data_IF_900793596800
#
_entry.id   IF_900793596800
#
_cell.length_a   1.000
_cell.length_b   1.000
_cell.length_c   1.000
_cell.angle_alpha   90.00
_cell.angle_beta   90.00
_cell.angle_gamma   90.00
#
_symmetry.space_group_name_H-M   'P 1'
#
loop_
_entity.id
_entity.type
_entity.pdbx_description
1 polymer ?
#
# COMPACT_ATOMS: atom_id res chain seq x y z
N UNK A 1 35.92 2.95 -0.69
CA UNK A 1 35.24 1.96 -1.65
C UNK A 1 34.56 0.67 -0.22
N UNK A 2 33.33 0.64 -0.31
CA UNK A 2 32.84 -0.31 0.85
C UNK A 2 32.58 -1.88 -0.45
N UNK A 3 33.34 -2.68 0.19
CA UNK A 3 33.11 -3.93 -0.48
C UNK A 3 31.63 -4.71 0.08
N UNK A 4 30.76 -4.61 -1.20
CA UNK A 4 29.43 -5.02 -1.57
C UNK A 4 29.46 -6.82 -1.12
N UNK A 5 28.95 -6.85 0.07
CA UNK A 5 29.18 -8.42 0.54
C UNK A 5 28.11 -9.23 -0.64
N UNK A 6 28.72 -10.29 -1.74
CA UNK A 6 28.41 -10.37 -2.49
C UNK A 6 26.96 -11.62 -2.80
N UNK A 7 27.43 -12.57 -0.90
CA UNK A 7 26.56 -13.27 -0.25
C UNK A 7 25.44 -13.28 0.53
N UNK A 8 24.97 -11.96 0.83
CA UNK A 8 23.84 -11.48 1.42
C UNK A 8 22.86 -10.57 0.44
N UNK A 9 23.52 -10.08 -0.61
CA UNK A 9 22.80 -9.62 -2.03
C UNK A 9 22.22 -10.70 -2.82
N UNK A 10 22.78 -11.66 -2.86
CA UNK A 10 22.17 -13.22 -3.75
C UNK A 10 21.09 -13.62 -2.74
N UNK A 11 21.69 -13.74 -1.66
CA UNK A 11 20.10 -14.47 -0.75
C UNK A 11 19.01 -13.42 -0.46
N UNK A 12 19.10 -12.33 -1.03
CA UNK A 12 18.21 -11.07 -0.51
C UNK A 12 17.28 -11.43 -2.05
N UNK A 13 18.29 -11.54 -3.04
CA UNK A 13 17.66 -11.78 -4.60
C UNK A 13 17.37 -12.68 -4.93
N UNK A 14 17.40 -14.10 -4.09
CA UNK A 14 17.04 -15.12 -4.62
C UNK A 14 15.62 -15.16 -3.82
N UNK A 15 15.59 -14.58 -2.61
CA UNK A 15 14.65 -14.31 -1.62
C UNK A 15 13.10 -13.47 -2.42
N UNK A 16 13.48 -12.14 -2.89
CA UNK A 16 12.91 -11.47 -4.17
C UNK A 16 12.09 -12.22 -4.97
N UNK A 17 13.32 -13.39 -5.50
CA UNK A 17 12.79 -14.04 -6.81
C UNK A 17 11.60 -14.99 -6.51
N UNK A 18 11.89 -15.67 -5.22
CA UNK A 18 11.04 -16.76 -4.87
C UNK A 18 9.73 -16.15 -4.53
N UNK A 19 9.79 -15.00 -3.75
CA UNK A 19 8.48 -14.15 -3.28
C UNK A 19 7.15 -13.89 -4.39
N UNK A 20 8.63 -13.30 -5.68
CA UNK A 20 7.97 -12.81 -7.04
C UNK A 20 7.47 -14.39 -7.35
N UNK A 21 7.98 -15.63 -7.89
CA UNK A 21 7.42 -16.77 -8.35
C UNK A 21 6.03 -17.31 -7.79
N UNK A 22 6.30 -17.21 -5.39
CA UNK A 22 5.04 -17.21 -5.26
C UNK A 22 4.06 -16.57 -5.39
N UNK A 23 4.11 -15.49 -5.11
CA UNK A 23 3.24 -14.42 -6.03
C UNK A 23 2.27 -14.49 -7.00
N UNK A 24 3.20 -14.57 -8.36
CA UNK A 24 3.22 -15.44 -9.53
C UNK A 24 2.18 -16.32 -10.02
N UNK A 25 2.67 -17.58 -9.14
CA UNK A 25 1.80 -18.74 -8.56
C UNK A 25 0.30 -18.34 -8.19
N UNK A 26 0.61 -17.85 -6.51
CA UNK A 26 -0.88 -17.39 -6.05
C UNK A 26 -1.78 -16.84 -7.10
N UNK A 27 -1.16 -16.24 -8.16
CA UNK A 27 -2.09 -15.40 -8.81
C UNK A 27 -2.59 -16.07 -10.09
N UNK A 28 -2.03 -17.26 -10.14
CA UNK A 28 -1.90 -17.66 -11.91
C UNK A 28 -3.22 -18.53 -11.11
N UNK A 29 -3.01 -19.92 -10.06
CA UNK A 29 -3.61 -20.62 -9.94
C UNK A 29 -4.78 -20.58 -8.85
N UNK A 30 -4.85 -19.14 -8.29
CA UNK A 30 -5.73 -19.06 -6.70
C UNK A 30 -6.28 -17.65 -7.44
N UNK A 31 -6.36 -16.81 -8.28
CA UNK A 31 -7.11 -15.58 -8.80
C UNK A 31 -7.29 -15.63 -9.52
N UNK A 32 -6.69 -16.63 -10.65
CA UNK A 32 -7.05 -16.41 -12.39
C UNK A 32 -8.20 -17.19 -12.76
N UNK A 33 -8.31 -18.05 -12.28
CA UNK A 33 -9.70 -19.05 -12.01
C UNK A 33 -11.26 -18.43 -11.78
N UNK A 34 -11.35 -17.41 -10.66
CA UNK A 34 -11.79 -16.71 -10.19
C UNK A 34 -12.36 -15.71 -10.60
N UNK A 35 -11.63 -14.79 -11.15
CA UNK A 35 -11.11 -13.34 -11.53
C UNK A 35 -12.34 -12.90 -12.62
N UNK A 36 -13.32 -14.07 -13.86
CA UNK A 36 -14.00 -13.87 -14.30
C UNK A 36 -15.38 -13.62 -13.53
N UNK A 37 -15.64 -14.27 -12.29
CA UNK A 37 -16.82 -14.48 -11.14
C UNK A 37 -16.65 -13.04 -10.75
N UNK A 38 -15.55 -12.86 -9.56
CA UNK A 38 -15.59 -11.27 -9.77
C UNK A 38 -15.74 -10.27 -10.53
N UNK A 39 -15.20 -10.25 -11.40
CA UNK A 39 -15.70 -8.80 -12.54
C UNK A 39 -17.35 -9.36 -12.82
N UNK A 40 -17.67 -10.28 -13.19
CA UNK A 40 -19.48 -10.14 -13.14
C UNK A 40 -19.78 -10.11 -11.91
N UNK A 41 -19.80 -10.51 -10.69
CA UNK A 41 -20.29 -9.64 -9.24
C UNK A 41 -20.32 -8.45 -9.06
N UNK A 42 -18.68 -7.79 -9.15
CA UNK A 42 -18.65 -6.36 -9.09
C UNK A 42 -19.53 -5.62 -10.31
N UNK A 43 -19.64 -6.31 -11.81
CA UNK A 43 -20.44 -5.42 -12.37
C UNK A 43 -22.44 -5.47 -11.64
N UNK A 44 -22.11 -6.24 -11.26
CA UNK A 44 -23.82 -7.03 -10.61
C UNK A 44 -23.70 -5.77 -9.60
N UNK A 45 -22.68 -5.75 -9.11
CA UNK A 45 -23.17 -4.55 -7.39
C UNK A 45 -23.59 -3.12 -8.54
N UNK A 46 -22.92 -2.60 -9.57
CA UNK A 46 -23.59 -1.29 -9.70
C UNK A 46 -22.58 -0.35 -8.91
N UNK A 47 -23.31 0.22 -8.63
CA UNK A 47 -23.39 1.83 -7.83
C UNK A 47 -22.82 1.14 -6.35
N UNK A 48 -23.03 -0.11 -5.91
CA UNK A 48 -22.96 -0.91 -4.57
C UNK A 48 -21.02 -1.29 -4.71
N UNK A 49 -20.82 -1.08 -5.54
CA UNK A 49 -19.66 -2.03 -5.67
C UNK A 49 -18.21 -1.24 -4.78
N UNK A 50 -18.32 0.03 -4.85
CA UNK A 50 -17.03 1.12 -3.96
C UNK A 50 -17.84 0.98 -2.20
N UNK A 51 -18.56 1.24 -1.82
CA UNK A 51 -19.52 0.96 -0.93
C UNK A 51 -18.99 -0.60 0.11
N UNK A 52 -19.07 -2.00 -0.36
CA UNK A 52 -18.44 -3.32 -0.34
C UNK A 52 -16.79 -2.84 -0.23
N UNK A 53 -16.32 -2.63 -1.49
CA UNK A 53 -14.45 -2.24 -1.18
C UNK A 53 -14.19 -1.79 0.08
N UNK A 54 -15.06 -0.50 0.51
CA UNK A 54 -14.65 0.16 1.12
C UNK A 54 -14.62 -0.61 3.00
N UNK A 55 -15.71 -1.08 2.91
CA UNK A 55 -15.88 -1.73 4.35
C UNK A 55 -15.01 -3.17 4.15
N UNK A 56 -14.76 -4.22 3.18
CA UNK A 56 -13.52 -4.71 2.68
C UNK A 56 -12.43 -4.55 3.73
N UNK A 57 -12.35 -3.27 2.71
CA UNK A 57 -10.81 -3.08 3.38
C UNK A 57 -10.68 -2.45 4.58
N UNK A 58 -11.75 -1.79 5.42
CA UNK A 58 -11.90 -1.15 6.88
C UNK A 58 -11.84 -2.99 7.47
N UNK A 59 -12.21 -3.54 7.11
CA UNK A 59 -12.58 -4.97 7.89
C UNK A 59 -11.60 -5.56 8.04
N UNK A 60 -10.65 -6.10 6.62
CA UNK A 60 -9.76 -6.58 6.25
C UNK A 60 -8.55 -6.43 7.37
N UNK A 61 -7.78 -4.64 6.72
CA UNK A 61 -6.96 -3.99 7.14
C UNK A 61 -7.05 -3.66 9.38
N UNK A 62 -8.35 -4.05 10.00
CA UNK A 62 -8.32 -3.79 10.96
C UNK A 62 -7.32 -5.23 11.22
N UNK A 63 -7.85 -6.76 10.87
CA UNK A 63 -7.34 -7.81 10.99
C UNK A 63 -5.70 -8.05 10.11
N UNK A 64 -5.07 -6.71 10.25
CA UNK A 64 -3.52 -6.77 9.54
C UNK A 64 -3.35 -7.19 8.56
N UNK A 65 -4.67 -7.34 7.86
CA UNK A 65 -4.55 -7.51 6.12
C UNK A 65 -3.96 -6.47 5.71
N UNK A 66 -2.93 -6.85 4.76
CA UNK A 66 -2.13 -6.18 3.92
C UNK A 66 -2.87 -5.04 2.91
N UNK A 67 -2.96 -3.80 2.97
CA UNK A 67 -3.51 -2.59 2.50
C UNK A 67 -2.80 -2.90 1.27
N UNK A 68 -1.69 -3.20 0.20
CA UNK A 68 -1.25 -3.20 -0.79
C UNK A 68 -2.41 -4.12 -1.64
N UNK A 69 -2.71 -5.26 -1.19
CA UNK A 69 -3.90 -6.51 -1.75
C UNK A 69 -4.82 -5.34 -2.15
N UNK A 70 -5.65 -4.39 -1.55
CA UNK A 70 -6.60 -4.05 -1.55
C UNK A 70 -6.13 -2.67 -2.84
N UNK A 71 -5.18 -2.06 -2.64
CA UNK A 71 -4.88 -0.93 -3.64
C UNK A 71 -4.77 -1.49 -4.43
N UNK A 72 -4.02 -2.73 -5.00
CA UNK A 72 -3.94 -3.80 -6.62
C UNK A 72 -5.42 -3.82 -7.24
N UNK A 73 -6.10 -4.17 -6.48
CA UNK A 73 -7.49 -4.38 -6.26
C UNK A 73 -8.18 -2.95 -7.08
N UNK A 74 -8.24 -2.33 -6.19
CA UNK A 74 -9.05 -1.02 -6.86
C UNK A 74 -8.54 -0.72 -7.74
N UNK A 75 -7.15 -0.37 -8.30
CA UNK A 75 -6.80 -0.03 -9.22
C UNK A 75 -7.42 -1.03 -11.15
N UNK A 76 -6.81 -2.50 -10.17
CA UNK A 76 -7.53 -3.40 -11.50
C UNK A 76 -9.08 -3.12 -11.47
N UNK A 77 -10.08 -3.02 -10.56
CA UNK A 77 -11.77 -3.20 -10.55
C UNK A 77 -12.57 -1.60 -11.01
N UNK A 78 -11.49 -0.72 -10.24
CA UNK A 78 -12.58 0.78 -10.55
C UNK A 78 -11.43 1.17 -11.55
N UNK A 79 -10.59 1.67 -12.18
CA UNK A 79 -9.38 1.86 -12.92
C UNK A 79 -8.71 2.95 -11.67
N UNK A 80 -7.77 3.91 -12.62
CA UNK A 80 -6.67 4.60 -11.68
C UNK A 80 -7.63 5.47 -10.64
N UNK A 81 -8.11 6.94 -11.17
CA UNK A 81 -8.68 7.68 -10.66
C UNK A 81 -9.53 7.74 -9.77
N UNK A 82 -10.78 6.11 -10.05
CA UNK A 82 -11.86 6.00 -9.40
C UNK A 82 -11.05 5.13 -7.87
N UNK A 83 -10.24 3.94 -8.48
CA UNK A 83 -9.42 3.19 -7.50
C UNK A 83 -8.88 4.18 -6.33
N UNK A 84 -8.05 4.66 -6.97
CA UNK A 84 -7.09 5.92 -6.18
C UNK A 84 -8.24 6.50 -4.91
N UNK A 85 -9.50 7.22 -5.75
CA UNK A 85 -10.38 7.80 -4.55
C UNK A 85 -10.77 6.82 -3.64
N UNK A 86 -11.73 5.76 -4.05
CA UNK A 86 -12.29 4.32 -3.19
C UNK A 86 -10.85 4.45 -2.33
N UNK A 87 -9.80 4.20 -2.58
CA UNK A 87 -8.94 3.71 -1.82
C UNK A 87 -8.41 4.82 -0.68
N UNK A 88 -8.17 6.11 -1.33
CA UNK A 88 -8.09 6.71 -0.17
C UNK A 88 -9.10 7.51 0.93
N UNK A 89 -10.29 7.12 0.30
CA UNK A 89 -11.74 7.05 1.39
C UNK A 89 -11.41 5.85 2.77
N UNK A 90 -11.11 4.46 1.88
CA UNK A 90 -11.51 3.77 2.84
C UNK A 90 -10.11 3.83 3.49
N UNK A 91 -9.17 3.72 3.09
CA UNK A 91 -7.64 4.10 3.96
C UNK A 91 -8.15 5.16 5.62
N UNK A 92 -8.62 6.36 4.98
CA UNK A 92 -8.99 7.49 5.93
C UNK A 92 -9.92 7.01 6.92
N UNK A 93 -10.81 6.39 6.62
CA UNK A 93 -12.31 5.80 7.45
C UNK A 93 -11.51 4.89 8.51
N UNK A 94 -10.85 3.60 7.52
CA UNK A 94 -10.46 2.63 8.48
C UNK A 94 -8.92 3.57 9.41
N UNK A 95 -8.20 4.15 9.72
CA UNK A 95 -7.23 5.01 10.19
C UNK A 95 -8.13 5.60 11.42
N UNK A 96 -9.08 6.20 11.14
CA UNK A 96 -10.12 6.79 12.05
C UNK A 96 -10.38 5.56 12.94
N UNK A 97 -10.81 4.27 12.51
CA UNK A 97 -11.44 3.53 13.15
C UNK A 97 -10.44 2.60 14.12
N UNK A 98 -8.99 2.15 13.59
CA UNK A 98 -8.33 1.92 14.23
C UNK A 98 -7.89 2.28 15.36
N UNK A 99 -7.89 4.55 15.26
CA UNK A 99 -7.78 4.86 16.01
C UNK A 99 -7.98 4.83 17.57
N UNK A 100 -9.90 4.69 16.90
CA UNK A 100 -10.35 4.23 18.15
C UNK A 100 -10.82 3.46 18.77
N UNK A 101 -10.69 2.32 18.35
CA UNK A 101 -10.41 0.75 18.56
C UNK A 101 -9.13 1.09 19.62
N UNK A 102 -8.17 1.37 19.13
CA UNK A 102 -6.93 1.38 19.75
C UNK A 102 -6.64 2.44 20.98
N UNK A 103 -7.22 3.37 20.98
CA UNK A 103 -7.46 4.22 22.01
C UNK A 103 -8.19 3.99 23.19
N UNK A 104 -9.67 3.20 22.75
CA UNK A 104 -10.87 2.95 24.21
C UNK A 104 -10.61 1.83 23.77
N UNK A 105 -10.08 0.86 23.35
CA UNK A 105 -10.40 -1.16 23.59
C UNK A 105 -8.71 -1.55 23.68
N UNK A 106 -8.15 -1.04 23.16
CA UNK A 106 -6.66 -2.17 22.89
C UNK A 106 -5.46 -1.00 23.57
N UNK A 107 -6.14 -0.04 24.50
CA UNK A 107 -5.34 0.74 25.49
C UNK A 107 -4.19 -0.33 25.89
N UNK A 108 -4.61 -0.84 26.68
CA UNK A 108 -3.77 -1.54 27.93
C UNK A 108 -2.87 -2.46 27.21
N UNK A 109 -2.73 -3.38 26.03
CA UNK A 109 -2.26 -4.02 25.44
C UNK A 109 -1.49 -3.59 24.75
N UNK A 110 -1.60 -2.39 24.00
CA UNK A 110 -0.86 -1.59 23.25
C UNK A 110 0.63 -0.92 23.97
N UNK A 111 0.05 -0.71 25.55
CA UNK A 111 0.49 0.08 25.73
C UNK A 111 2.00 -0.48 26.90
N UNK A 112 1.26 -1.61 26.84
CA UNK A 112 2.43 -2.93 27.35
C UNK A 112 3.42 -3.74 26.19
N UNK A 113 3.12 -3.35 24.73
CA UNK A 113 4.19 -3.25 23.80
C UNK A 113 5.34 -2.06 24.10
N UNK A 114 4.84 -0.83 24.17
CA UNK A 114 5.82 0.23 24.59
C UNK A 114 6.54 0.07 25.55
N UNK A 115 6.13 -0.85 26.57
CA UNK A 115 7.00 -0.81 27.74
C UNK A 115 7.85 -2.07 27.39
N UNK A 116 7.77 -3.02 26.76
CA UNK A 116 8.26 -3.86 26.33
C UNK A 116 8.94 -4.10 25.29
N UNK A 117 9.62 -3.30 24.24
CA UNK A 117 9.92 -3.02 23.58
C UNK A 117 10.47 -1.18 23.16
N UNK A 118 11.75 -1.06 23.60
CA UNK A 118 12.06 0.16 23.75
C UNK A 118 12.00 0.71 22.21
N UNK A 119 12.88 0.31 21.43
CA UNK A 119 12.38 1.34 19.98
C UNK A 119 11.16 1.88 19.71
N UNK A 120 9.73 1.04 20.31
CA UNK A 120 8.74 1.95 20.65
C UNK A 120 8.80 2.83 21.12
N UNK A 121 9.03 3.27 22.02
CA UNK A 121 9.11 4.01 22.85
C UNK A 121 9.07 5.68 22.43
N UNK A 122 10.02 5.61 21.29
CA UNK A 122 10.75 6.49 19.95
C UNK A 122 9.59 6.58 19.68
N UNK A 123 8.86 5.97 19.78
CA UNK A 123 7.17 6.87 18.08
C UNK A 123 6.34 7.25 19.42
N UNK A 124 6.12 6.82 20.82
CA UNK A 124 5.37 8.14 21.92
C UNK A 124 5.89 8.77 22.20
N UNK A 125 7.27 9.55 22.11
CA UNK A 125 7.35 10.68 21.95
C UNK A 125 7.76 11.32 20.88
N UNK A 126 7.98 11.05 19.57
CA UNK A 126 7.74 11.77 18.05
C UNK A 126 6.34 11.72 17.70
N UNK A 127 5.51 10.77 18.33
CA UNK A 127 4.56 10.86 17.53
C UNK A 127 3.01 12.32 17.61
N UNK A 128 3.85 13.70 18.69
CA UNK A 128 3.83 14.80 18.75
C UNK A 128 3.85 15.02 17.39
N UNK A 129 4.84 14.87 16.78
CA UNK A 129 4.91 16.04 15.12
C UNK A 129 4.84 14.96 13.80
N UNK A 130 3.44 15.30 13.19
CA UNK A 130 2.96 15.11 12.17
C UNK A 130 4.05 14.67 11.25
N UNK A 131 4.97 14.98 10.92
CA UNK A 131 6.29 14.88 9.88
C UNK A 131 6.90 13.24 10.17
N UNK A 132 6.72 12.35 11.48
CA UNK A 132 7.60 11.74 12.02
C UNK A 132 6.44 10.74 11.14
N UNK A 133 5.32 10.86 12.02
CA UNK A 133 3.96 9.91 11.44
C UNK A 133 3.86 9.86 9.56
N UNK A 134 3.95 10.82 8.91
CA UNK A 134 3.86 11.02 7.64
C UNK A 134 5.18 9.70 7.19
N UNK A 135 6.44 10.07 7.85
CA UNK A 135 7.66 9.56 7.53
C UNK A 135 7.50 7.81 7.40
N UNK A 136 6.94 7.26 9.27
CA UNK A 136 6.71 6.26 9.28
C UNK A 136 5.41 5.59 8.25
N UNK A 137 4.67 6.07 7.57
CA UNK A 137 3.39 5.56 6.97
C UNK A 137 4.07 5.71 5.61
N UNK A 138 5.56 6.49 5.16
CA UNK A 138 6.20 5.82 4.06
C UNK A 138 7.18 4.88 3.77
N UNK A 139 7.67 4.57 5.32
CA UNK A 139 8.10 3.60 5.27
C UNK A 139 7.55 2.20 5.21
N UNK A 140 8.04 0.99 5.30
CA UNK A 140 7.39 -0.18 4.85
C UNK A 140 6.81 -1.10 6.00
N UNK A 141 6.41 -0.04 7.03
CA UNK A 141 6.07 -0.67 8.05
C UNK A 141 4.26 -0.76 7.67
N UNK A 142 3.52 -1.96 8.40
CA UNK A 142 2.62 -2.45 8.15
C UNK A 142 1.48 -1.57 8.87
N UNK A 143 0.44 -0.78 7.99
CA UNK A 143 -0.27 -0.06 7.80
C UNK A 143 -1.63 -0.18 9.33
N UNK A 144 -2.00 -1.15 9.89
CA UNK A 144 -2.56 -1.81 10.95
C UNK A 144 -1.52 -1.27 12.16
N UNK A 145 -0.83 -2.39 12.56
CA UNK A 145 0.30 -1.99 13.73
C UNK A 145 0.66 -0.70 13.40
N UNK A 146 0.95 0.28 12.72
CA UNK A 146 1.46 2.11 12.78
C UNK A 146 0.27 2.57 13.47
N UNK A 147 -1.09 2.40 12.58
CA UNK A 147 -2.11 3.39 13.07
C UNK A 147 -2.43 2.87 14.64
N UNK A 148 -2.84 1.65 15.01
CA UNK A 148 -3.04 1.25 16.15
C UNK A 148 -1.89 1.71 17.21
N UNK A 149 -0.37 1.81 17.24
CA UNK A 149 0.47 2.50 18.03
C UNK A 149 0.58 4.08 18.16
N UNK A 150 0.19 4.52 16.86
CA UNK A 150 -0.23 5.79 17.22
C UNK A 150 -1.33 6.44 17.36
N UNK A 151 -2.40 5.40 17.57
CA UNK A 151 -3.46 5.52 18.45
C UNK A 151 -3.20 5.96 20.16
N UNK A 152 -3.24 4.96 20.50
CA UNK A 152 -2.08 5.10 22.10
C UNK A 152 -1.00 6.03 22.39
N UNK A 153 -0.32 6.66 21.30
CA UNK A 153 0.46 8.18 21.52
C UNK A 153 -0.15 9.18 21.54
N UNK A 154 0.40 10.14 22.11
CA UNK A 154 0.13 11.60 22.57
C UNK A 154 -0.23 12.48 20.77
N UNK A 155 -0.61 11.28 19.45
CA UNK A 155 -0.72 12.55 18.67
C UNK A 155 -2.04 13.07 18.59
N UNK A 156 -1.98 14.05 18.14
CA UNK A 156 -3.66 14.81 17.89
C UNK A 156 -3.91 14.77 16.67
N UNK A 157 -5.33 13.89 16.48
CA UNK A 157 -6.43 13.69 15.81
C UNK A 157 -6.17 14.83 14.42
N UNK A 158 -5.56 16.07 14.27
CA UNK A 158 -5.84 16.93 13.37
C UNK A 158 -4.09 16.40 12.66
N UNK A 159 -3.08 15.75 13.18
CA UNK A 159 -2.08 15.84 12.47
C UNK A 159 -1.89 14.74 12.06
N UNK A 160 -2.49 13.74 12.56
CA UNK A 160 -3.10 11.92 11.87
C UNK A 160 -3.73 12.36 10.55
N UNK A 161 -4.56 13.24 10.82
CA UNK A 161 -5.68 13.10 9.30
C UNK A 161 -5.08 13.57 8.15
N UNK A 162 -3.91 15.31 8.51
CA UNK A 162 -2.96 15.42 7.67
C UNK A 162 -2.06 14.37 6.93
N UNK A 163 -1.68 14.14 7.72
CA UNK A 163 -0.77 12.88 7.12
C UNK A 163 -1.43 11.43 6.42
N UNK A 164 -2.56 11.78 6.24
CA UNK A 164 -3.43 10.72 5.59
C UNK A 164 -3.04 10.68 4.31
N UNK A 165 -2.96 12.19 3.46
CA UNK A 165 -2.38 13.17 2.67
C UNK A 165 -0.91 12.39 2.01
N UNK A 166 -0.23 11.61 3.32
CA UNK A 166 1.10 11.32 2.90
C UNK A 166 0.92 10.04 1.88
N UNK A 167 -0.47 9.42 2.15
CA UNK A 167 -0.46 8.04 1.56
C UNK A 167 -0.57 7.91 -0.08
N UNK A 168 -1.65 9.04 -0.32
CA UNK A 168 -1.70 9.24 -1.44
C UNK A 168 -0.80 8.85 -2.62
N UNK A 169 0.45 8.70 -2.47
CA UNK A 169 1.11 8.62 -3.33
C UNK A 169 1.54 7.08 -3.95
N UNK A 170 1.66 6.79 -2.07
CA UNK A 170 1.59 5.12 -1.94
C UNK A 170 0.79 4.25 -2.37
N UNK A 171 -0.78 4.66 -2.37
CA UNK A 171 -2.15 4.46 -2.84
C UNK A 171 -1.88 4.53 -4.49
N UNK A 172 -1.68 5.38 -4.83
CA UNK A 172 -1.61 6.01 -6.38
C UNK A 172 -0.30 4.69 -7.16
N UNK A 173 0.30 4.29 -7.06
CA UNK A 173 1.32 3.30 -7.12
C UNK A 173 0.91 2.23 -7.07
N UNK A 174 0.73 1.87 -5.82
CA UNK A 174 0.27 0.31 -6.43
C UNK A 174 -1.34 0.39 -6.81
N UNK A 175 -2.43 0.90 -7.26
CA UNK A 175 -3.32 0.98 -7.95
C UNK A 175 -3.18 0.91 -9.39
N UNK A 176 -1.94 1.27 -9.59
CA UNK A 176 -1.11 2.07 -11.14
C UNK A 176 -1.30 0.87 -11.61
N UNK A 177 -0.60 0.04 -10.65
CA UNK A 177 0.16 -1.55 -10.68
C UNK A 177 -0.89 -2.02 -10.98
N UNK A 178 -2.11 -2.38 -10.22
CA UNK A 178 -3.27 -3.16 -10.28
C UNK A 178 -3.91 -2.70 -11.74
N UNK A 179 -4.27 -1.48 -11.85
CA UNK A 179 -5.15 -1.13 -13.22
C UNK A 179 -4.00 -1.69 -14.57
N UNK A 180 -2.42 -1.33 -14.22
CA UNK A 180 -1.69 -1.51 -15.79
C UNK A 180 -1.48 -3.31 -16.00
N UNK A 181 -1.74 -4.18 -14.58
CA UNK A 181 -1.82 -5.39 -14.48
C UNK A 181 -3.07 -5.87 -15.54
N UNK A 182 -4.61 -5.51 -14.48
CA UNK A 182 -5.49 -6.17 -15.63
C UNK A 182 -5.33 -5.96 -16.96
N UNK A 183 -5.25 -4.09 -17.27
CA UNK A 183 -5.06 -4.27 -18.80
C UNK A 183 -4.10 -4.84 -19.43
N UNK A 184 -3.26 -5.48 -18.81
CA UNK A 184 -2.32 -6.25 -19.60
C UNK A 184 -3.18 -7.52 -19.65
N UNK A 185 -3.31 -8.24 -18.98
CA UNK A 185 -4.43 -9.37 -18.99
C UNK A 185 -5.85 -9.22 -19.92
N UNK A 186 -6.55 -8.41 -19.97
CA UNK A 186 -7.37 -8.08 -20.88
C UNK A 186 -6.54 -8.18 -22.36
N UNK A 187 -5.84 -7.93 -22.72
CA UNK A 187 -4.93 -7.74 -24.31
C UNK A 187 -4.14 -8.67 -24.19
N UNK A 188 -4.05 -9.44 -23.44
CA UNK A 188 -3.28 -11.24 -23.45
C UNK A 188 -4.60 -11.80 -24.42
N UNK A 189 -5.52 -12.10 -23.04
CA UNK A 189 -6.93 -12.24 -23.24
C UNK A 189 -7.70 -12.34 -24.96
N UNK A 190 -7.52 -11.00 -25.30
CA UNK A 190 -7.89 -10.22 -26.73
C UNK A 190 -7.28 -10.62 -27.63
N UNK A 191 -5.93 -10.78 -27.36
CA UNK A 191 -4.76 -11.66 -28.69
C UNK A 191 -5.38 -12.67 -28.62
N UNK A 192 -5.66 -13.83 -27.26
CA UNK A 192 -5.72 -15.32 -27.93
C UNK A 192 -6.87 -15.24 -28.55
N UNK A 193 -8.10 -14.82 -28.56
CA UNK A 193 -9.08 -15.06 -29.34
C UNK A 193 -8.78 -14.08 -30.92
N UNK A 194 -8.53 -12.93 -30.83
CA UNK A 194 -8.38 -12.24 -32.28
C UNK A 194 -6.62 -12.70 -32.81
N UNK A 195 -6.15 -13.35 -32.32
CA UNK A 195 -4.59 -13.34 -32.92
C UNK A 195 -4.33 -11.66 -33.62
N UNK A 196 -4.85 -10.65 -33.33
CA UNK A 196 -4.36 -9.80 -34.10
C UNK A 196 -3.72 -8.91 -32.70
N UNK A 197 -2.78 -8.07 -32.47
CA UNK A 197 -2.44 -6.97 -31.68
C UNK A 197 -3.17 -5.99 -32.31
N UNK A 198 -3.36 -4.81 -31.10
CA UNK A 198 -4.48 -3.46 -31.15
C UNK A 198 -3.51 -2.58 -32.04
N UNK A 199 -4.06 -2.51 -33.24
CA UNK A 199 -3.49 -1.18 -34.14
C UNK A 199 -3.55 0.23 -33.88
N UNK A 200 -2.91 1.38 -34.22
CA UNK A 200 -3.09 2.28 -34.42
C UNK A 200 -2.92 3.45 -32.99
N UNK A 201 -4.40 3.65 -32.35
CA UNK A 201 -4.67 4.45 -31.32
C UNK A 201 -4.41 3.79 -29.75
N UNK A 202 -4.54 2.25 -30.10
CA UNK A 202 -4.29 1.45 -29.05
C UNK A 202 -2.81 1.23 -28.60
N UNK A 203 -2.14 1.42 -29.73
CA UNK A 203 -0.48 1.60 -28.83
C UNK A 203 -0.18 2.96 -28.32
N UNK A 204 -0.78 3.70 -28.56
CA UNK A 204 -0.37 5.03 -27.69
C UNK A 204 -1.06 4.72 -26.35
N UNK A 205 -1.94 4.06 -26.50
CA UNK A 205 -2.64 4.21 -25.11
C UNK A 205 -1.99 2.74 -24.14
N UNK A 206 -1.49 1.93 -24.87
CA UNK A 206 -0.41 0.79 -24.55
C UNK A 206 0.40 1.68 -24.04
N UNK A 207 1.89 2.44 -24.55
CA UNK A 207 3.09 2.87 -24.40
C UNK A 207 2.48 4.19 -23.25
N UNK A 208 1.30 4.78 -23.13
CA UNK A 208 1.25 6.03 -22.10
C UNK A 208 1.14 4.83 -20.71
N UNK A 209 0.32 3.48 -20.92
CA UNK A 209 -0.20 2.80 -19.74
C UNK A 209 1.18 2.17 -18.80
N UNK A 210 1.80 1.89 -19.84
CA UNK A 210 3.54 1.39 -19.33
C UNK A 210 4.12 2.41 -19.03
N UNK A 211 4.72 3.38 -19.80
CA UNK A 211 5.42 5.07 -19.60
C UNK A 211 4.76 5.82 -17.85
N UNK A 212 3.42 5.67 -17.81
CA UNK A 212 3.01 6.12 -16.77
C UNK A 212 3.15 5.13 -15.40
N UNK A 213 3.10 3.46 -15.57
CA UNK A 213 3.36 2.80 -14.62
C UNK A 213 5.10 2.86 -14.68
N UNK A 214 5.93 3.29 -15.41
CA UNK A 214 7.43 3.18 -14.86
C UNK A 214 7.55 4.81 -14.27
N UNK A 215 6.97 5.76 -14.56
CA UNK A 215 6.89 6.95 -13.96
C UNK A 215 6.57 6.68 -12.52
N UNK A 216 5.31 5.92 -12.34
CA UNK A 216 4.62 5.97 -10.93
C UNK A 216 5.42 5.32 -9.72
N UNK A 217 6.09 3.71 -10.90
CA UNK A 217 7.31 3.26 -9.34
C UNK A 217 7.99 4.18 -9.07
N UNK A 218 8.90 5.05 -10.12
CA UNK A 218 10.09 5.62 -10.06
C UNK A 218 9.45 6.97 -8.78
N UNK A 219 8.54 7.54 -9.02
CA UNK A 219 7.88 8.34 -8.55
C UNK A 219 7.56 7.56 -6.93
N UNK A 220 7.35 6.72 -6.75
CA UNK A 220 7.28 5.91 -5.29
C UNK A 220 8.41 5.59 -5.03
N UNK A 221 9.33 5.07 -5.36
CA UNK A 221 10.65 4.86 -5.23
C UNK A 221 11.43 5.96 -4.53
N UNK A 222 11.26 7.24 -4.98
CA UNK A 222 12.11 8.62 -5.17
C UNK A 222 11.35 9.02 -3.56
N UNK A 223 10.16 8.98 -3.09
CA UNK A 223 8.89 9.16 -2.08
C UNK A 223 9.65 8.05 -0.58
N UNK A 224 9.46 7.59 -0.80
CA UNK A 224 10.68 6.43 -0.06
C UNK A 224 11.63 6.53 0.42
N UNK A 225 12.46 6.58 -0.53
CA UNK A 225 13.78 7.22 -0.27
C UNK A 225 13.93 8.29 0.46
N UNK A 226 13.19 9.40 0.32
CA UNK A 226 13.14 10.72 0.96
C UNK A 226 12.72 10.27 2.29
N UNK A 227 11.70 9.46 2.47
CA UNK A 227 11.37 9.43 3.74
C UNK A 227 12.27 8.78 4.65
N UNK A 228 12.54 7.20 4.02
CA UNK A 228 13.98 6.80 4.78
C UNK A 228 15.12 7.65 5.27
N UNK A 229 15.11 8.31 4.48
CA UNK A 229 16.74 9.28 4.50
C UNK A 229 16.27 10.89 5.75
N UNK A 230 14.71 11.18 5.46
CA UNK A 230 14.16 12.11 6.77
C UNK A 230 14.26 11.56 8.05
N UNK A 231 13.67 10.05 8.14
CA UNK A 231 13.93 9.28 9.50
C UNK A 231 15.65 9.22 10.12
N UNK A 232 16.54 9.15 9.12
CA UNK A 232 17.68 8.79 9.34
C UNK A 232 18.36 9.95 10.36
N UNK A 233 18.01 11.40 9.75
CA UNK A 233 18.49 12.32 10.45
C UNK A 233 17.81 12.56 11.31
N UNK A 234 16.87 12.31 11.44
CA UNK A 234 15.95 13.17 13.08
C UNK A 234 16.53 11.55 13.96
N UNK A 235 16.69 10.67 13.53
CA UNK A 235 17.10 9.78 14.44
C UNK A 235 18.64 10.14 14.94
N UNK A 236 19.19 11.04 14.18
CA UNK A 236 20.89 11.16 14.24
C UNK A 236 20.85 12.66 15.16
N UNK A 237 19.72 13.36 15.51
CA UNK A 237 20.00 14.63 16.30
C UNK A 237 19.19 14.41 17.30
N UNK A 238 18.84 13.08 18.09
CA UNK A 238 17.82 12.98 19.28
C UNK A 238 19.27 12.29 20.29
N UNK A 239 20.65 11.95 19.31
CA UNK A 239 21.40 11.09 20.20
C UNK A 239 22.17 12.42 21.55
N UNK A 240 21.62 12.15 22.69
CA UNK A 240 22.23 12.95 23.45
C UNK A 240 23.81 12.71 22.99
N UNK A 241 24.84 13.96 23.44
CA UNK A 241 26.31 13.89 23.93
C UNK A 241 26.03 13.84 25.42
#
# INVERSE_FOLDING_TARGET
MQKINWHHTGLRVAFAAIALVAVFALFHYVLEPYMPRVDNFIVALGNWGPVLFIVFFIVGTTFLFPESIFALAAGAIFGIWWGLLWMALAGTLSAFLMFFIGRHVLKKPVQSLFEKHPKLQALDKAASNFKIIALLRLSPFNFTALNYLVSVSKANFSSYAYASIALVPGFFASTYIGYAAKHAADLAAEYKLTHQLPTGDSLVQEVTIYAGLLVAVTVSIIVAKVALKTIKNYSSSESPK
#
